data_IF_318466877064
#
_entry.id   IF_318466877064
#
_cell.length_a   1.000
_cell.length_b   1.000
_cell.length_c   1.000
_cell.angle_alpha   90.00
_cell.angle_beta   90.00
_cell.angle_gamma   90.00
#
_symmetry.space_group_name_H-M   'P 1'
#
loop_
_entity.id
_entity.type
_entity.pdbx_description
1 polymer ?
#
# COMPACT_ATOMS: atom_id res chain seq x y z
N UNK A 1 -2.88 -4.83 14.22
CA UNK A 1 -1.69 -5.62 13.95
C UNK A 1 -0.18 -4.92 14.40
N UNK A 2 0.74 -5.70 15.09
CA UNK A 2 2.26 -4.85 14.98
C UNK A 2 2.45 -4.84 13.71
N UNK A 3 3.53 -4.28 13.15
CA UNK A 3 3.84 -4.01 11.93
C UNK A 3 4.56 -4.84 11.54
N UNK A 4 4.23 -5.86 10.33
CA UNK A 4 4.78 -7.20 9.92
C UNK A 4 6.66 -6.81 9.47
N UNK A 5 7.38 -7.45 9.98
CA UNK A 5 9.00 -7.36 9.27
C UNK A 5 9.35 -7.52 7.86
N UNK A 6 8.06 -8.31 7.28
CA UNK A 6 7.76 -8.35 5.63
C UNK A 6 7.33 -7.50 5.26
N UNK A 7 7.51 -7.01 4.13
CA UNK A 7 7.32 -6.02 3.07
C UNK A 7 6.11 -6.29 2.22
N UNK A 8 5.02 -5.44 2.18
CA UNK A 8 3.71 -6.50 1.19
C UNK A 8 3.97 -7.16 0.01
N UNK A 9 5.40 -6.58 -0.82
CA UNK A 9 5.51 -7.51 -1.77
C UNK A 9 6.15 -8.75 -1.50
N UNK A 10 7.08 -9.34 -0.04
CA UNK A 10 7.70 -10.09 0.76
C UNK A 10 6.26 -11.01 0.70
N UNK A 11 5.38 -10.37 1.61
CA UNK A 11 4.25 -10.99 2.38
C UNK A 11 3.35 -11.98 0.70
N UNK A 12 3.52 -11.18 0.10
CA UNK A 12 2.91 -11.62 -0.96
C UNK A 12 3.05 -12.88 -1.54
N UNK A 13 4.56 -12.94 -2.00
CA UNK A 13 5.43 -13.79 -2.94
C UNK A 13 5.38 -15.10 -1.72
N UNK A 14 5.03 -14.97 -0.04
CA UNK A 14 5.38 -15.76 0.96
C UNK A 14 3.90 -16.36 0.81
N UNK A 15 2.47 -15.78 0.39
CA UNK A 15 1.38 -16.51 0.05
C UNK A 15 1.45 -17.01 -0.94
N UNK A 16 1.89 -16.54 -2.36
CA UNK A 16 2.26 -17.76 -3.46
C UNK A 16 2.94 -18.87 -3.39
N UNK A 17 4.36 -18.95 -2.49
CA UNK A 17 4.62 -19.83 -2.44
C UNK A 17 4.06 -21.13 -1.44
N UNK A 18 3.72 -20.32 -0.62
CA UNK A 18 2.07 -21.62 0.22
C UNK A 18 1.03 -22.07 -1.05
N UNK A 19 0.51 -21.69 -1.97
CA UNK A 19 -0.02 -22.07 -2.94
C UNK A 19 0.49 -23.15 -3.69
N UNK A 20 1.83 -22.78 -4.19
CA UNK A 20 2.35 -23.71 -5.20
C UNK A 20 3.08 -25.03 -4.39
N UNK A 21 3.34 -24.68 -2.94
CA UNK A 21 4.16 -25.76 -2.15
C UNK A 21 3.57 -26.36 -0.98
N UNK A 22 2.84 -25.75 -0.66
CA UNK A 22 1.77 -25.96 0.49
C UNK A 22 2.08 -25.15 2.14
N UNK A 23 1.34 -24.53 3.01
CA UNK A 23 1.23 -23.71 3.71
C UNK A 23 2.71 -24.60 5.10
N UNK A 24 2.82 -25.58 5.22
CA UNK A 24 3.50 -26.15 6.10
C UNK A 24 4.92 -26.14 5.62
N UNK A 25 5.46 -26.06 4.75
CA UNK A 25 6.21 -26.11 3.68
C UNK A 25 7.24 -24.65 3.73
N UNK A 26 6.20 -24.15 3.39
CA UNK A 26 6.62 -22.39 3.34
C UNK A 26 6.96 -21.40 4.63
N UNK A 27 5.90 -22.19 5.73
CA UNK A 27 5.92 -21.98 6.64
C UNK A 27 7.37 -22.05 7.82
N UNK A 28 8.01 -23.39 7.65
CA UNK A 28 9.37 -23.94 7.92
C UNK A 28 10.43 -23.09 6.93
N UNK A 29 9.92 -22.62 5.37
CA UNK A 29 11.01 -22.35 4.88
C UNK A 29 11.31 -20.40 5.33
N UNK A 30 10.26 -19.81 5.33
CA UNK A 30 10.50 -18.52 6.01
C UNK A 30 10.08 -17.89 7.03
N UNK A 31 9.73 -19.09 7.61
CA UNK A 31 10.08 -19.08 9.46
C UNK A 31 8.75 -18.14 9.99
N UNK A 32 7.79 -18.48 9.01
CA UNK A 32 6.45 -17.58 9.26
C UNK A 32 5.32 -18.82 10.10
N UNK A 33 4.93 -18.23 11.17
CA UNK A 33 3.72 -19.13 11.72
C UNK A 33 2.56 -19.61 10.49
N UNK A 34 1.91 -20.99 10.80
CA UNK A 34 1.02 -21.25 9.51
C UNK A 34 -0.46 -20.39 9.68
N UNK A 35 -0.42 -20.07 10.66
CA UNK A 35 -1.73 -18.92 11.06
C UNK A 35 -1.57 -17.63 10.34
N UNK A 36 0.16 -16.70 10.37
CA UNK A 36 -0.02 -15.73 9.87
C UNK A 36 -0.13 -16.01 8.09
N UNK A 37 0.13 -17.47 7.83
CA UNK A 37 0.28 -17.00 6.50
C UNK A 37 -1.37 -17.68 5.71
N UNK A 38 -2.48 -17.76 6.25
CA UNK A 38 -3.67 -18.04 6.38
C UNK A 38 -4.27 -16.65 6.62
N UNK A 39 -3.84 -15.78 7.62
CA UNK A 39 -4.67 -14.19 7.24
C UNK A 39 -3.75 -13.66 6.48
N UNK A 40 -2.41 -13.89 6.23
CA UNK A 40 -1.96 -13.28 5.05
C UNK A 40 -2.49 -13.43 3.47
N UNK A 41 -2.95 -14.92 3.11
CA UNK A 41 -4.07 -15.11 2.18
C UNK A 41 -5.50 -15.07 2.10
N UNK A 42 -6.00 -14.25 3.42
CA UNK A 42 -6.95 -13.54 3.44
C UNK A 42 -7.27 -12.29 2.90
N UNK A 43 -6.07 -11.60 3.40
CA UNK A 43 -5.61 -10.29 3.24
C UNK A 43 -5.55 -10.19 1.37
N UNK A 44 -4.18 -10.60 0.84
CA UNK A 44 -3.69 -10.76 -0.39
C UNK A 44 -3.40 -12.10 -1.51
N UNK A 45 -4.29 -13.19 -1.16
CA UNK A 45 -4.59 -14.17 -1.54
C UNK A 45 -4.78 -14.12 -3.03
N UNK A 46 -5.42 -13.16 -3.92
CA UNK A 46 -5.79 -12.39 -5.06
C UNK A 46 -4.77 -11.31 -5.66
N UNK A 47 -3.66 -10.98 -4.73
CA UNK A 47 -2.59 -10.43 -5.40
C UNK A 47 -1.39 -10.98 -6.36
N UNK A 48 -1.49 -10.26 -7.36
CA UNK A 48 0.25 -10.40 -7.73
C UNK A 48 1.43 -9.10 -7.05
N UNK A 49 2.78 -9.96 -6.96
CA UNK A 49 3.42 -9.12 -6.06
C UNK A 49 3.71 -7.41 -6.97
N UNK A 50 3.84 -7.84 -8.21
CA UNK A 50 3.75 -6.33 -9.00
C UNK A 50 2.75 -5.59 -8.97
N UNK A 51 1.32 -6.39 -8.92
CA UNK A 51 -0.10 -5.20 -8.14
C UNK A 51 0.29 -4.68 -7.16
N UNK A 52 0.85 -5.08 -6.00
CA UNK A 52 1.45 -4.76 -4.94
C UNK A 52 2.52 -3.29 -5.13
N UNK A 53 3.63 -3.31 -5.49
CA UNK A 53 4.55 -2.52 -5.87
C UNK A 53 3.41 -1.37 -6.59
N UNK A 54 2.89 -1.46 -7.88
CA UNK A 54 2.09 -0.64 -8.72
C UNK A 54 1.10 0.08 -7.47
N UNK A 55 0.76 -0.57 -6.95
CA UNK A 55 -0.34 0.02 -6.05
C UNK A 55 0.34 1.13 -5.30
N UNK A 56 1.24 0.99 -4.54
CA UNK A 56 2.03 1.54 -3.47
C UNK A 56 2.57 2.39 -4.42
N UNK A 57 3.31 2.53 -5.53
CA UNK A 57 3.50 3.41 -6.16
C UNK A 57 2.18 4.48 -6.64
N UNK A 58 1.39 4.36 -7.06
CA UNK A 58 -0.11 4.88 -7.59
C UNK A 58 -0.04 5.61 -6.22
N UNK A 59 -0.72 5.01 -5.23
CA UNK A 59 -1.03 5.44 -3.67
C UNK A 59 0.00 6.30 -3.35
N UNK A 60 1.27 6.69 -3.62
CA UNK A 60 2.07 7.84 -3.09
C UNK A 60 1.57 9.05 -4.09
N UNK A 61 1.76 8.52 -5.20
CA UNK A 61 1.38 9.81 -6.53
C UNK A 61 0.54 10.30 -6.41
N UNK A 62 -0.66 9.56 -6.25
CA UNK A 62 -2.39 10.46 -5.93
C UNK A 62 -2.08 11.12 -4.41
N UNK A 63 -1.60 10.64 -3.12
CA UNK A 63 -0.78 11.56 -2.07
C UNK A 63 -0.47 12.67 -2.49
N UNK A 64 0.74 13.08 -3.04
CA UNK A 64 1.20 14.38 -3.64
C UNK A 64 0.31 14.87 -4.41
N UNK A 65 -0.40 14.45 -5.49
CA UNK A 65 -1.17 15.34 -6.77
C UNK A 65 -2.47 15.88 -5.56
N UNK A 66 -3.10 14.97 -4.39
CA UNK A 66 -4.04 15.60 -3.41
C UNK A 66 -3.08 17.16 -3.08
N UNK A 67 -1.56 16.75 -2.41
CA UNK A 67 -1.24 17.51 -1.56
C UNK A 67 -1.21 18.88 -2.63
N UNK A 68 -0.84 18.98 -3.76
CA UNK A 68 -0.44 19.54 -4.88
C UNK A 68 -2.02 21.06 -5.36
N UNK A 69 -2.67 19.72 -5.19
CA UNK A 69 -4.09 20.73 -5.82
C UNK A 69 -4.73 21.39 -4.45
N UNK A 70 -4.64 20.90 -3.38
CA UNK A 70 -5.27 21.67 -2.26
C UNK A 70 -3.83 22.56 -1.75
N UNK A 71 -2.87 22.87 -1.90
CA UNK A 71 -1.91 24.08 -1.76
C UNK A 71 -2.25 24.93 -2.56
N UNK A 72 -2.26 24.45 -4.05
CA UNK A 72 -2.94 25.62 -5.25
C UNK A 72 -4.23 26.51 -5.57
N UNK A 73 -5.05 25.36 -4.52
CA UNK A 73 -6.86 25.81 -4.33
C UNK A 73 -6.52 27.16 -3.32
N UNK A 74 -5.64 26.31 -2.41
CA UNK A 74 -5.47 27.48 -1.34
C UNK A 74 -4.57 29.03 -1.45
N UNK A 75 -3.67 28.76 -2.89
CA UNK A 75 -3.28 30.06 -3.16
C UNK A 75 -4.20 30.71 -3.79
N UNK A 76 -4.95 30.06 -4.63
CA UNK A 76 -6.13 30.99 -5.40
C UNK A 76 -7.42 31.50 -4.53
N UNK A 77 -7.75 30.90 -3.73
CA UNK A 77 -8.57 31.26 -2.30
C UNK A 77 -7.91 32.61 -2.05
N UNK A 78 -6.76 32.55 -1.61
CA UNK A 78 -5.94 33.65 -0.97
C UNK A 78 -6.01 34.96 -1.88
N UNK A 79 -5.62 34.65 -3.70
CA UNK A 79 -5.10 35.83 -4.48
C UNK A 79 -6.95 36.21 -4.62
N UNK A 80 -8.12 35.53 -4.32
CA UNK A 80 -9.39 36.22 -4.71
C UNK A 80 -9.64 36.81 -3.69
N UNK A 81 -9.27 36.75 -2.13
CA UNK A 81 -9.60 37.05 -1.08
C UNK A 81 -8.88 39.12 -1.09
N UNK A 82 -7.37 38.75 -1.54
CA UNK A 82 -6.93 40.12 -1.96
C UNK A 82 -7.63 41.06 -2.75
N UNK A 83 -7.66 39.96 -3.84
CA UNK A 83 -8.86 41.11 -5.20
C UNK A 83 -9.81 41.92 -4.55
N UNK A 84 -10.68 41.15 -3.80
CA UNK A 84 -12.27 41.46 -3.22
C UNK A 84 -11.81 42.82 -2.30
N UNK A 85 -10.74 42.61 -1.43
CA UNK A 85 -10.09 44.22 -0.42
C UNK A 85 -9.52 44.90 -1.14
N UNK A 86 -9.77 44.92 -2.62
CA UNK A 86 -8.68 45.88 -3.50
C UNK A 86 -9.57 47.17 -4.09
N UNK A 87 -11.02 46.97 -3.38
CA UNK A 87 -12.17 47.62 -4.12
C UNK A 87 -12.97 48.21 -3.16
#
# INVERSE_FOLDING_TARGET
>A
MRKSHYSEEQIVSIVRASHAHGVSTTSKKYKVSSHTIYIWRKKYGSMEPSQVSELKRITQENARLKKLVAERDLEIEVMKEIAAKKW
#
